data_IF_474848797558
#
_entry.id   IF_474848797558
#
_cell.length_a   1.000
_cell.length_b   1.000
_cell.length_c   1.000
_cell.angle_alpha   90.00
_cell.angle_beta   90.00
_cell.angle_gamma   90.00
#
_symmetry.space_group_name_H-M   'P 1'
#
loop_
_entity.id
_entity.type
_entity.pdbx_description
1 polymer ?
#
# COMPACT_ATOMS: atom_id res chain seq x y z
N UNK A 1 -4.09 15.17 -4.88
CA UNK A 1 -4.61 14.06 -5.15
C UNK A 1 -4.12 13.36 -6.02
N UNK A 2 -3.59 11.81 -6.28
CA UNK A 2 -3.94 11.26 -7.48
C UNK A 2 -4.49 10.10 -7.78
N UNK A 3 -5.11 9.90 -9.17
CA UNK A 3 -6.16 8.49 -9.48
C UNK A 3 -5.36 7.30 -9.23
N UNK A 4 -6.45 6.70 -9.22
CA UNK A 4 -5.99 5.08 -8.87
C UNK A 4 -4.72 4.47 -9.66
N UNK A 5 -4.95 4.76 -11.65
CA UNK A 5 -4.16 4.66 -12.65
C UNK A 5 -2.81 5.38 -12.17
N UNK A 6 -2.79 6.66 -12.01
CA UNK A 6 -1.38 7.52 -11.38
C UNK A 6 -0.70 7.10 -10.17
N UNK A 7 -1.05 5.99 -9.57
CA UNK A 7 -0.29 4.98 -8.68
C UNK A 7 0.42 3.74 -9.56
N UNK A 8 -0.15 3.06 -10.41
CA UNK A 8 0.44 2.13 -11.17
C UNK A 8 1.49 2.89 -12.09
N UNK A 9 1.42 3.93 -12.32
CA UNK A 9 2.27 4.47 -13.15
C UNK A 9 3.46 4.43 -13.22
N UNK A 10 2.97 4.97 -10.94
CA UNK A 10 5.15 5.45 -10.40
C UNK A 10 5.22 3.71 -10.16
N UNK A 11 4.57 2.59 -10.15
CA UNK A 11 5.50 1.71 -10.31
C UNK A 11 6.69 1.50 -11.11
N UNK A 12 7.94 0.97 -10.54
CA UNK A 12 8.87 1.01 -11.88
C UNK A 12 9.30 2.46 -12.16
N UNK A 13 8.78 3.48 -11.35
CA UNK A 13 9.63 4.87 -11.59
C UNK A 13 10.72 4.69 -10.88
N UNK A 14 11.90 5.51 -11.34
CA UNK A 14 12.54 5.74 -10.30
C UNK A 14 12.47 7.15 -10.16
N UNK A 15 13.58 7.45 -8.62
CA UNK A 15 13.16 8.69 -7.45
C UNK A 15 13.62 9.68 -8.66
N UNK A 16 14.55 9.48 -9.56
CA UNK A 16 14.92 10.51 -10.12
C UNK A 16 13.84 11.03 -11.30
N UNK A 17 12.94 10.57 -11.72
CA UNK A 17 12.02 10.58 -12.38
C UNK A 17 10.72 11.65 -12.10
N UNK A 18 10.82 12.69 -13.18
CA UNK A 18 10.09 14.02 -13.15
C UNK A 18 8.88 13.61 -11.98
N UNK A 19 8.07 12.21 -12.76
CA UNK A 19 6.53 11.78 -11.95
C UNK A 19 6.77 11.97 -10.27
N UNK A 20 7.95 11.09 -9.84
CA UNK A 20 7.68 10.78 -8.43
C UNK A 20 8.47 12.03 -7.67
N UNK A 21 10.02 12.37 -8.47
CA UNK A 21 10.27 14.33 -7.92
C UNK A 21 9.06 15.03 -7.31
N UNK A 22 7.54 14.81 -8.32
CA UNK A 22 6.59 15.63 -7.60
C UNK A 22 5.64 15.39 -6.92
N UNK A 23 5.87 14.21 -6.40
CA UNK A 23 4.57 13.15 -5.44
C UNK A 23 4.12 14.25 -4.55
N UNK A 24 5.60 14.84 -3.66
CA UNK A 24 5.06 15.77 -2.38
C UNK A 24 4.58 17.45 -2.50
N UNK A 25 4.40 17.08 -4.17
CA UNK A 25 3.62 18.65 -4.74
C UNK A 25 1.87 17.71 -4.64
N UNK A 26 1.70 16.60 -4.85
CA UNK A 26 0.90 15.86 -5.08
C UNK A 26 -0.23 15.49 -3.58
N UNK A 27 0.45 15.61 -2.99
CA UNK A 27 0.31 15.26 -1.12
C UNK A 27 0.00 16.74 -0.82
N UNK A 28 0.26 17.95 -0.89
CA UNK A 28 1.15 18.85 -0.10
C UNK A 28 1.64 18.32 0.88
N UNK A 29 2.37 17.45 0.96
CA UNK A 29 3.25 16.60 2.21
C UNK A 29 4.59 16.55 1.94
N UNK A 30 5.59 16.60 2.75
CA UNK A 30 7.41 16.23 2.32
C UNK A 30 7.30 14.75 3.24
N UNK A 31 7.91 13.97 2.05
CA UNK A 31 7.97 12.01 3.30
C UNK A 31 8.85 12.43 4.26
N UNK A 32 8.30 11.43 5.46
CA UNK A 32 10.00 11.60 6.38
C UNK A 32 10.53 10.14 5.28
N UNK A 33 11.60 10.05 4.91
CA UNK A 33 12.35 9.30 3.86
C UNK A 33 13.66 8.33 5.22
N UNK A 34 13.19 7.18 5.49
CA UNK A 34 14.29 6.36 6.37
C UNK A 34 14.84 5.31 5.10
N UNK A 35 16.22 5.21 5.61
CA UNK A 35 16.82 3.86 4.86
C UNK A 35 16.72 2.63 5.41
N UNK A 36 17.11 1.28 4.85
CA UNK A 36 17.20 0.28 5.23
C UNK A 36 18.07 -0.27 5.86
N UNK A 37 18.62 -0.98 6.81
CA UNK A 37 19.47 -1.80 7.16
C UNK A 37 20.96 -1.74 6.06
N UNK A 38 20.58 -2.32 5.06
CA UNK A 38 21.48 -3.12 3.80
C UNK A 38 21.66 -1.94 3.07
N UNK A 39 20.76 -0.42 3.19
CA UNK A 39 21.04 0.74 2.25
C UNK A 39 20.44 0.18 0.51
N UNK A 40 19.72 -1.37 0.50
CA UNK A 40 19.03 -1.43 -0.27
C UNK A 40 17.96 -0.62 -0.97
N UNK A 41 17.21 -0.70 0.02
CA UNK A 41 16.00 0.05 0.50
C UNK A 41 15.63 1.31 1.03
N UNK A 42 14.69 2.07 0.62
CA UNK A 42 14.26 3.73 0.70
C UNK A 42 12.89 3.86 1.32
N UNK A 43 12.43 4.17 2.26
CA UNK A 43 10.84 4.10 2.85
C UNK A 43 10.74 5.43 2.78
N UNK A 44 9.51 5.99 1.66
CA UNK A 44 9.17 7.16 1.82
C UNK A 44 7.95 7.22 2.63
N UNK A 45 7.44 8.37 3.75
CA UNK A 45 6.60 7.90 4.31
C UNK A 45 5.58 9.14 4.59
N UNK A 46 4.51 9.49 3.99
CA UNK A 46 3.63 10.71 3.74
C UNK A 46 2.37 10.49 4.91
N UNK A 47 3.26 10.31 6.24
CA UNK A 47 2.22 10.10 7.22
C UNK A 47 0.52 10.84 7.72
N UNK A 48 0.80 11.69 7.16
CA UNK A 48 -0.57 12.67 7.35
C UNK A 48 -1.48 12.13 5.74
N UNK A 49 -0.44 11.78 4.47
CA UNK A 49 -1.45 11.37 3.52
C UNK A 49 -1.78 9.71 3.71
N UNK A 50 -1.24 9.01 4.37
CA UNK A 50 -1.19 8.05 4.57
C UNK A 50 -1.27 6.69 3.18
N UNK A 51 0.34 7.64 3.08
CA UNK A 51 0.81 6.66 1.69
C UNK A 51 2.27 6.21 2.16
N UNK A 52 3.02 4.83 1.77
CA UNK A 52 3.70 4.48 2.05
C UNK A 52 4.44 4.30 0.34
N UNK A 53 5.74 4.62 0.29
CA UNK A 53 6.26 4.57 -1.27
C UNK A 53 7.32 3.21 -0.30
N UNK A 54 7.57 1.95 -0.83
CA UNK A 54 8.85 2.02 -0.83
C UNK A 54 9.88 1.42 -2.27
N UNK A 55 11.09 1.79 -2.09
CA UNK A 55 12.14 1.92 -3.06
C UNK A 55 12.98 0.80 -3.00
N UNK A 56 12.70 0.12 -4.14
CA UNK A 56 14.42 -0.56 -4.39
C UNK A 56 15.35 -0.47 -5.30
N UNK A 57 16.49 -0.29 -5.10
CA UNK A 57 17.41 -0.06 -6.58
C UNK A 57 17.04 1.31 -6.72
N UNK A 58 16.54 2.18 -6.09
CA UNK A 58 16.04 3.58 -6.80
C UNK A 58 15.03 3.92 -7.30
N UNK A 59 14.17 2.66 -7.58
CA UNK A 59 13.23 2.25 -8.30
C UNK A 59 11.57 2.07 -7.46
N UNK A 60 10.63 2.98 -7.42
CA UNK A 60 9.48 2.35 -6.75
C UNK A 60 9.01 0.73 -6.96
N UNK A 61 9.33 -0.04 -5.89
CA UNK A 61 8.79 -1.47 -5.60
C UNK A 61 7.54 -1.52 -5.74
N UNK A 62 7.23 -0.76 -4.40
CA UNK A 62 5.53 -0.98 -3.56
C UNK A 62 4.82 0.23 -3.10
N UNK A 63 3.81 0.50 -3.33
CA UNK A 63 2.98 1.56 -2.87
C UNK A 63 2.13 0.94 -1.88
N UNK A 64 2.05 1.42 -0.63
CA UNK A 64 0.81 0.85 0.51
C UNK A 64 0.04 2.12 0.87
N UNK A 65 -1.44 1.91 0.83
CA UNK A 65 -2.05 3.10 1.54
C UNK A 65 -2.42 2.43 2.98
N UNK A 66 -2.76 3.10 3.79
CA UNK A 66 -3.27 3.13 4.61
C UNK A 66 -4.88 3.44 5.20
N UNK A 67 -5.85 2.65 4.86
CA UNK A 67 -7.48 2.73 4.88
C UNK A 67 -7.80 2.86 6.05
N UNK A 68 -7.18 2.61 7.48
CA UNK A 68 -7.42 3.04 8.91
C UNK A 68 -5.96 3.91 9.56
N UNK A 69 -5.97 4.34 10.22
CA UNK A 69 -5.19 4.77 11.22
C UNK A 69 -4.42 4.11 11.78
N UNK A 70 -3.11 3.54 11.44
CA UNK A 70 -1.97 2.45 12.03
C UNK A 70 -0.50 3.22 11.56
N UNK A 71 0.52 2.45 12.40
CA UNK A 71 1.86 3.21 12.24
C UNK A 71 2.00 4.25 12.59
N UNK A 72 0.87 4.83 12.84
CA UNK A 72 1.48 6.42 12.93
C UNK A 72 1.20 7.32 11.65
N UNK A 73 0.79 6.15 10.58
CA UNK A 73 -0.06 7.04 9.42
C UNK A 73 -1.59 7.19 9.52
N UNK A 74 -2.00 8.56 8.94
CA UNK A 74 -3.29 8.70 8.89
C UNK A 74 -4.04 7.70 8.21
N UNK A 75 -5.47 7.75 7.89
CA UNK A 75 -5.99 7.21 6.51
C UNK A 75 -6.01 8.01 5.57
N UNK A 76 -5.88 7.29 4.54
CA UNK A 76 -5.84 7.59 2.98
C UNK A 76 -7.26 8.23 2.70
N UNK A 77 -7.42 9.39 2.06
CA UNK A 77 -8.75 9.92 1.68
C UNK A 77 -9.04 9.91 0.25
N UNK A 78 -7.98 9.21 -0.47
CA UNK A 78 -8.24 9.04 -1.83
C UNK A 78 -8.89 7.64 -2.26
N UNK A 79 -9.06 7.47 -3.90
CA UNK A 79 -9.60 6.54 -4.15
C UNK A 79 -9.56 4.89 -3.74
N UNK A 80 -9.65 4.09 -3.76
CA UNK A 80 -9.01 2.84 -3.13
C UNK A 80 -9.85 2.12 -3.98
N UNK A 81 -9.52 0.58 -4.65
CA UNK A 81 -10.57 -0.50 -5.27
C UNK A 81 -11.43 -0.75 -4.65
N UNK A 82 -11.72 -0.88 -3.63
CA UNK A 82 -13.28 -1.09 -2.06
C UNK A 82 -12.88 -0.05 -1.70
N UNK A 83 -13.94 0.25 -0.92
CA UNK A 83 -14.11 0.74 0.18
C UNK A 83 -13.76 0.22 1.46
N UNK A 84 -13.19 1.54 2.05
CA UNK A 84 -12.08 1.48 3.57
C UNK A 84 -13.02 0.54 4.70
N UNK A 85 -14.44 0.58 4.41
CA UNK A 85 -15.55 -0.57 5.76
C UNK A 85 -15.65 -1.77 4.93
N UNK A 86 -15.11 -1.74 3.88
CA UNK A 86 -15.25 -3.63 3.20
C UNK A 86 -14.81 -4.49 4.02
N UNK A 87 -15.48 -5.43 3.88
CA UNK A 87 -14.60 -6.76 4.16
C UNK A 87 -14.24 -7.35 3.39
N UNK A 88 -13.34 -8.78 4.14
CA UNK A 88 -12.68 -9.82 3.18
C UNK A 88 -13.69 -10.44 1.77
N UNK A 89 -15.12 -10.38 2.36
CA UNK A 89 -15.90 -11.08 1.51
C UNK A 89 -16.65 -10.01 0.45
N UNK A 90 -16.33 -8.72 0.83
CA UNK A 90 -17.19 -7.69 0.05
C UNK A 90 -16.29 -7.80 -0.98
N UNK A 91 -14.88 -7.31 -0.70
CA UNK A 91 -13.65 -6.97 -1.78
C UNK A 91 -13.56 -8.29 -2.76
N UNK A 92 -13.62 -9.92 -2.16
CA UNK A 92 -14.08 -10.81 -2.98
C UNK A 92 -15.65 -10.16 -4.40
N UNK A 93 -16.23 -9.79 -4.01
CA UNK A 93 -17.22 -9.99 -4.48
C UNK A 93 -17.33 -8.37 -5.64
N UNK A 94 -16.54 -7.68 -5.13
CA UNK A 94 -16.53 -6.54 -5.94
C UNK A 94 -15.20 -6.94 -7.10
N UNK A 95 -14.36 -7.35 -6.29
CA UNK A 95 -13.18 -8.23 -7.28
C UNK A 95 -13.13 -9.68 -8.04
N UNK A 96 -13.45 -10.09 -7.55
CA UNK A 96 -14.10 -11.49 -7.97
C UNK A 96 -12.74 -12.53 -6.80
N UNK A 97 -12.63 -13.66 -7.45
CA UNK A 97 -11.63 -14.72 -6.24
C UNK A 97 -10.07 -14.33 -6.67
N UNK A 98 -9.56 -13.98 -5.19
CA UNK A 98 -8.16 -14.07 -5.20
C UNK A 98 -7.42 -15.12 -5.69
N UNK A 99 -5.92 -14.21 -6.37
CA UNK A 99 -4.79 -15.45 -6.64
C UNK A 99 -4.40 -16.43 -5.50
N UNK A 100 -4.21 -15.73 -4.31
CA UNK A 100 -4.20 -16.46 -2.90
C UNK A 100 -4.58 -15.31 -1.83
N UNK A 101 -4.48 -15.70 -0.82
CA UNK A 101 -4.62 -15.31 0.61
C UNK A 101 -3.91 -16.07 1.75
N UNK A 102 -4.36 -15.80 2.86
CA UNK A 102 -3.60 -15.75 3.57
C UNK A 102 -3.99 -15.00 5.52
N UNK A 103 -2.69 -15.33 6.38
CA UNK A 103 -3.09 -14.54 7.38
C UNK A 103 -4.06 -15.04 8.47
N UNK A 104 -4.77 -14.05 9.09
CA UNK A 104 -5.89 -14.22 9.93
C UNK A 104 -5.57 -15.33 11.60
N UNK A 105 -4.33 -15.79 11.81
CA UNK A 105 -3.99 -16.08 12.52
C UNK A 105 -2.77 -15.74 13.54
N UNK A 106 -2.65 -16.36 14.53
CA UNK A 106 -1.99 -15.94 15.52
C UNK A 106 -0.58 -16.55 15.64
N UNK A 107 0.55 -15.90 15.24
CA UNK A 107 2.02 -16.25 15.30
C UNK A 107 2.71 -16.10 16.97
N UNK A 108 3.58 -16.99 17.03
CA UNK A 108 4.17 -16.62 18.58
C UNK A 108 4.90 -15.69 18.62
N UNK A 109 5.84 -15.41 17.04
CA UNK A 109 7.03 -13.82 17.74
C UNK A 109 6.10 -12.74 17.26
N UNK A 110 5.54 -13.37 15.92
CA UNK A 110 5.10 -11.96 15.68
C UNK A 110 3.57 -11.39 16.11
N UNK A 111 2.74 -12.27 17.13
CA UNK A 111 1.75 -11.78 17.45
C UNK A 111 0.59 -12.22 15.79
N UNK A 112 -0.99 -11.46 16.08
CA UNK A 112 -1.91 -12.04 15.03
C UNK A 112 -1.27 -11.24 14.17
N UNK A 113 -1.18 -12.12 13.20
CA UNK A 113 -1.22 -11.56 11.14
C UNK A 113 -2.89 -11.59 11.05
N UNK A 114 -2.62 -10.35 10.34
CA UNK A 114 -3.84 -9.82 9.93
C UNK A 114 -4.00 -10.60 8.96
N UNK A 115 -5.47 -10.80 8.47
CA UNK A 115 -6.11 -11.73 7.19
C UNK A 115 -5.36 -10.45 5.72
N UNK A 116 -4.83 -11.39 4.65
CA UNK A 116 -5.11 -11.21 3.53
C UNK A 116 -5.19 -11.63 2.32
N UNK A 117 -5.83 -10.75 1.45
CA UNK A 117 -5.83 -11.67 -0.14
C UNK A 117 -4.92 -10.68 -1.09
N UNK A 118 -4.60 -11.44 -2.41
CA UNK A 118 -3.60 -11.07 -3.26
C UNK A 118 -4.54 -11.36 -4.88
N UNK A 119 -4.28 -10.27 -5.50
CA UNK A 119 -4.64 -10.58 -6.90
C UNK A 119 -3.11 -10.09 -7.95
N UNK A 120 -3.61 -10.56 -8.94
CA UNK A 120 -2.20 -10.42 -9.61
C UNK A 120 -2.75 -10.07 -11.34
N UNK A 121 -2.77 -9.04 -11.76
CA UNK A 121 -2.77 -9.02 -13.17
C UNK A 121 -1.34 -8.82 -13.88
N UNK A 122 -1.41 -8.39 -15.58
CA UNK A 122 0.01 -8.33 -16.16
C UNK A 122 0.83 -6.76 -16.20
N UNK A 123 0.01 -5.96 -14.91
CA UNK A 123 0.64 -4.78 -14.57
C UNK A 123 1.31 -4.66 -13.18
N UNK A 124 0.83 -5.25 -12.20
CA UNK A 124 0.71 -5.03 -10.88
C UNK A 124 -0.17 -6.62 -9.93
N UNK A 125 1.15 -6.70 -8.71
CA UNK A 125 0.36 -7.31 -7.73
C UNK A 125 -0.64 -6.66 -7.20
N UNK A 126 -1.82 -6.51 -6.58
CA UNK A 126 -2.38 -5.90 -5.47
C UNK A 126 -2.56 -6.91 -4.24
N UNK A 127 -2.52 -6.34 -3.24
CA UNK A 127 -2.95 -6.75 -1.86
C UNK A 127 -3.49 -6.19 -0.86
N UNK A 128 -4.76 -6.94 -0.78
CA UNK A 128 -5.63 -5.65 0.56
C UNK A 128 -5.02 -6.87 1.94
N UNK A 129 -5.22 -6.07 2.31
CA UNK A 129 -4.88 -6.32 4.36
C UNK A 129 -6.15 -6.22 4.93
N UNK A 130 -6.81 -6.79 5.88
CA UNK A 130 -8.00 -6.93 6.75
C UNK A 130 -7.52 -7.27 8.30
N UNK A 131 -7.95 -5.91 9.06
CA UNK A 131 -7.82 -5.95 10.93
C UNK A 131 -8.77 -7.21 11.16
N UNK A 132 -8.36 -7.68 12.67
CA UNK A 132 -9.34 -8.72 13.22
C UNK A 132 -10.78 -7.90 13.45
N UNK A 133 -11.02 -7.03 12.97
CA UNK A 133 -12.73 -6.74 13.26
C UNK A 133 -13.17 -6.76 11.04
N UNK A 134 -12.34 -7.68 10.43
CA UNK A 134 -12.68 -8.11 9.37
C UNK A 134 -12.90 -6.42 8.39
N UNK A 135 -12.39 -5.39 8.63
CA UNK A 135 -12.53 -3.93 7.79
C UNK A 135 -10.71 -3.63 7.47
N UNK A 136 -10.33 -3.23 5.95
CA UNK A 136 -9.79 -3.46 5.28
C UNK A 136 -8.92 -2.52 6.04
N UNK A 137 -7.69 -2.31 6.19
CA UNK A 137 -6.62 -1.75 7.30
C UNK A 137 -5.53 -1.37 6.10
N UNK A 138 -5.32 -2.01 4.87
CA UNK A 138 -3.98 -1.65 4.09
C UNK A 138 -4.28 -2.05 2.49
N UNK A 139 -4.17 -0.79 1.56
CA UNK A 139 -4.37 -1.72 0.19
C UNK A 139 -2.84 -1.50 -0.40
N UNK A 140 -1.98 -2.32 -1.07
CA UNK A 140 -1.00 -1.95 -1.43
C UNK A 140 -0.61 -2.96 -3.15
N UNK A 141 -0.35 -1.87 -3.76
CA UNK A 141 0.56 -2.19 -4.81
C UNK A 141 1.78 -2.13 -5.13
N UNK A 142 2.10 -3.43 -5.99
CA UNK A 142 3.58 -3.53 -5.96
C UNK A 142 4.28 -4.35 -7.34
N UNK A 143 5.08 -4.39 -7.95
CA UNK A 143 5.41 -4.25 -9.30
C UNK A 143 5.71 -6.32 -9.70
#
# INVERSE_FOLDING_TARGET
>A
MLIWNEFIKLLGCSKFDSQFVNISSNFNELPKIEESVLGDRNYYSFLQSGVLFLLEDEVVDQITFYAKKDEGFFEYKGELPVSIDSSEQEAVQILGWPLSSGGGKTDALMGYIDRWIKYENEEYSLHLQFNQNDNLSRVTIMR
#
